data_IF_309801607268
#
_entry.id   IF_309801607268
#
_cell.length_a   1.000
_cell.length_b   1.000
_cell.length_c   1.000
_cell.angle_alpha   90.00
_cell.angle_beta   90.00
_cell.angle_gamma   90.00
#
_symmetry.space_group_name_H-M   'P 1'
#
loop_
_entity.id
_entity.type
_entity.pdbx_description
1 polymer ?
#
# COMPACT_ATOMS: atom_id res chain seq x y z
N UNK A 1 -26.26 1.86 -12.53
CA UNK A 1 -24.82 2.59 -12.64
C UNK A 1 -23.85 2.06 -11.82
N UNK A 2 -23.10 1.29 -12.08
CA UNK A 2 -21.77 0.73 -11.13
C UNK A 2 -21.20 1.58 -10.39
N UNK A 3 -20.37 1.63 -9.30
CA UNK A 3 -19.50 2.13 -8.52
C UNK A 3 -18.78 2.15 -9.26
N UNK A 4 -17.86 1.42 -9.84
CA UNK A 4 -16.68 1.02 -10.97
C UNK A 4 -16.99 2.11 -12.03
N UNK A 5 -18.36 2.25 -12.66
CA UNK A 5 -18.45 3.08 -13.59
C UNK A 5 -19.10 4.64 -12.94
N UNK A 6 -19.36 4.82 -11.88
CA UNK A 6 -19.18 5.69 -11.74
C UNK A 6 -17.88 6.78 -11.03
N UNK A 7 -16.97 5.83 -10.95
CA UNK A 7 -15.56 6.26 -10.47
C UNK A 7 -14.78 6.39 -11.77
N UNK A 8 -15.06 5.75 -12.92
CA UNK A 8 -14.52 6.01 -13.94
C UNK A 8 -15.03 7.46 -14.99
N UNK A 9 -16.22 7.60 -14.73
CA UNK A 9 -16.74 9.32 -14.98
C UNK A 9 -16.20 10.43 -13.65
N UNK A 10 -15.66 10.10 -12.76
CA UNK A 10 -15.22 11.05 -11.40
C UNK A 10 -13.71 11.24 -12.90
N UNK A 11 -13.00 10.07 -12.72
CA UNK A 11 -11.70 10.03 -13.50
C UNK A 11 -11.86 10.83 -14.33
N UNK A 12 -12.75 10.66 -15.40
CA UNK A 12 -12.70 11.66 -16.47
C UNK A 12 -13.21 12.90 -16.81
N UNK A 13 -14.07 13.45 -15.59
CA UNK A 13 -13.99 14.62 -15.18
C UNK A 13 -12.97 15.51 -14.32
N UNK A 14 -12.06 14.92 -13.22
CA UNK A 14 -11.40 15.17 -12.77
C UNK A 14 -9.88 15.61 -13.62
N UNK A 15 -9.33 14.67 -14.79
CA UNK A 15 -8.70 14.94 -15.84
C UNK A 15 -8.94 15.78 -16.82
N UNK A 16 -10.00 16.15 -17.53
CA UNK A 16 -10.80 17.13 -18.35
C UNK A 16 -10.99 18.49 -18.00
N UNK A 17 -11.87 18.62 -16.96
CA UNK A 17 -12.25 19.77 -15.82
C UNK A 17 -10.98 20.34 -15.20
N UNK A 18 -10.11 19.64 -14.13
CA UNK A 18 -9.41 20.34 -13.84
C UNK A 18 -7.88 19.69 -13.52
N UNK A 19 -7.73 18.58 -14.71
CA UNK A 19 -5.83 18.75 -15.15
C UNK A 19 -5.61 18.19 -13.63
N UNK A 20 -6.76 17.00 -13.00
CA UNK A 20 -5.93 16.08 -11.50
C UNK A 20 -5.82 14.86 -11.96
N UNK A 21 -4.92 14.31 -11.55
CA UNK A 21 -5.12 12.67 -11.38
C UNK A 21 -6.12 11.89 -10.51
N UNK A 22 -6.68 11.04 -11.28
CA UNK A 22 -7.26 9.94 -10.36
C UNK A 22 -7.74 9.78 -9.01
N UNK A 23 -8.78 10.38 -8.19
CA UNK A 23 -8.43 9.75 -6.94
C UNK A 23 -8.41 9.11 -6.25
N UNK A 24 -7.69 8.72 -5.31
CA UNK A 24 -7.59 7.53 -4.83
C UNK A 24 -8.54 6.82 -4.35
N UNK A 25 -8.56 5.47 -4.60
CA UNK A 25 -9.87 4.67 -3.74
C UNK A 25 -9.85 4.78 -2.05
N UNK A 26 -10.81 5.58 -1.30
CA UNK A 26 -10.81 5.38 0.02
C UNK A 26 -12.19 4.40 0.44
N UNK A 27 -12.76 4.19 -0.39
CA UNK A 27 -14.48 3.73 0.05
C UNK A 27 -14.60 1.92 -0.19
N UNK A 28 -15.29 1.26 0.61
CA UNK A 28 -14.81 -0.35 0.90
C UNK A 28 -15.71 -0.98 -0.20
N UNK A 29 -16.72 0.13 -0.89
CA UNK A 29 -17.79 -0.78 -1.67
C UNK A 29 -17.25 -1.07 -2.69
N UNK A 30 -16.97 0.47 -3.36
CA UNK A 30 -15.77 0.51 -4.59
C UNK A 30 -14.67 -0.27 -4.57
N UNK A 31 -14.24 -0.66 -3.48
CA UNK A 31 -12.83 -1.39 -3.70
C UNK A 31 -13.49 -3.08 -4.03
N UNK A 32 -14.57 -3.28 -2.79
CA UNK A 32 -15.08 -4.51 -2.82
C UNK A 32 -15.81 -5.09 -4.49
N UNK A 33 -16.18 -3.87 -5.20
CA UNK A 33 -16.80 -3.96 -6.65
C UNK A 33 -15.84 -4.51 -7.09
N UNK A 34 -14.39 -3.36 -6.83
CA UNK A 34 -13.16 -3.81 -8.24
C UNK A 34 -12.20 -4.95 -8.10
N UNK A 35 -12.47 -5.94 -6.46
CA UNK A 35 -11.74 -6.98 -5.83
C UNK A 35 -12.75 -8.51 -7.25
N UNK A 36 -14.39 -8.14 -6.79
CA UNK A 36 -15.27 -8.91 -7.58
C UNK A 36 -14.79 -8.85 -8.96
N UNK A 37 -14.29 -7.40 -9.57
CA UNK A 37 -13.80 -7.73 -11.27
C UNK A 37 -12.31 -8.52 -11.71
N UNK A 38 -11.43 -8.59 -10.29
CA UNK A 38 -10.40 -8.71 -10.00
C UNK A 38 -10.47 -10.56 -10.06
N UNK A 39 -11.17 -10.76 -9.37
CA UNK A 39 -11.58 -12.07 -8.93
C UNK A 39 -12.13 -12.86 -10.37
N UNK A 40 -12.48 -11.97 -11.26
CA UNK A 40 -13.47 -12.78 -12.21
C UNK A 40 -12.65 -12.92 -13.60
N UNK A 41 -11.65 -13.93 -13.92
CA UNK A 41 -10.67 -13.72 -14.89
C UNK A 41 -11.33 -13.25 -16.18
N UNK A 42 -12.47 -13.41 -16.51
CA UNK A 42 -13.05 -13.05 -17.75
C UNK A 42 -13.15 -11.25 -18.13
N UNK A 43 -13.52 -10.55 -16.65
CA UNK A 43 -14.29 -9.45 -16.74
C UNK A 43 -13.19 -8.32 -17.33
N UNK A 44 -14.04 -7.78 -18.81
CA UNK A 44 -13.06 -6.63 -19.25
C UNK A 44 -12.32 -5.34 -18.40
N UNK A 45 -13.04 -4.72 -17.22
CA UNK A 45 -12.28 -4.23 -16.65
C UNK A 45 -11.10 -4.87 -15.57
N UNK A 46 -10.65 -5.92 -15.65
CA UNK A 46 -9.69 -6.63 -15.01
C UNK A 46 -8.26 -5.59 -14.35
N UNK A 47 -7.62 -5.73 -15.87
CA UNK A 47 -6.43 -5.28 -16.11
C UNK A 47 -6.40 -3.79 -15.37
N UNK A 48 -7.55 -3.18 -15.62
CA UNK A 48 -7.44 -1.62 -14.78
C UNK A 48 -7.86 -1.25 -13.04
N UNK A 49 -9.01 -2.60 -12.86
CA UNK A 49 -9.32 -2.79 -11.58
C UNK A 49 -7.59 -3.53 -10.58
N UNK A 50 -7.39 -4.31 -11.13
CA UNK A 50 -5.72 -4.42 -10.99
C UNK A 50 -5.05 -3.37 -10.38
N UNK A 51 -4.52 -2.38 -11.49
CA UNK A 51 -3.66 -1.40 -11.62
C UNK A 51 -4.66 -0.49 -10.05
N UNK A 52 -5.74 -0.12 -10.13
CA UNK A 52 -6.11 0.61 -8.75
C UNK A 52 -6.38 -0.40 -8.02
N UNK A 53 -6.31 -1.30 -7.48
CA UNK A 53 -5.94 -1.78 -6.81
C UNK A 53 -4.65 -2.34 -6.14
N UNK A 54 -3.97 -1.86 -6.36
CA UNK A 54 -2.04 -1.98 -6.06
C UNK A 54 -1.80 -0.76 -5.96
N UNK A 55 -1.94 0.12 -6.65
CA UNK A 55 -1.31 1.65 -6.93
C UNK A 55 -2.49 2.80 -6.49
N UNK A 56 -3.74 3.21 -6.65
CA UNK A 56 -4.97 3.73 -6.16
C UNK A 56 -5.41 3.77 -5.22
N UNK A 57 -5.28 2.55 -4.46
CA UNK A 57 -6.06 2.19 -3.06
C UNK A 57 -5.33 3.43 -1.87
N UNK A 58 -5.99 4.02 -1.64
CA UNK A 58 -5.62 4.90 -0.34
C UNK A 58 -5.83 4.13 1.04
N UNK A 59 -4.26 4.10 1.65
CA UNK A 59 -3.99 3.38 2.65
C UNK A 59 -4.08 3.72 4.15
N UNK A 60 -3.64 3.31 5.10
CA UNK A 60 -4.09 3.85 6.54
C UNK A 60 -5.09 3.14 6.98
N UNK A 61 -6.09 4.15 7.77
CA UNK A 61 -7.60 3.83 8.49
C UNK A 61 -8.82 3.99 7.41
N UNK A 62 -8.87 4.10 6.37
CA UNK A 62 -10.07 3.65 5.45
C UNK A 62 -10.60 2.72 5.17
N UNK A 63 -11.87 2.52 5.20
CA UNK A 63 -12.69 1.71 4.93
C UNK A 63 -12.04 0.83 3.38
N UNK A 64 -11.20 1.52 2.47
CA UNK A 64 -11.10 0.73 1.65
C UNK A 64 -9.54 0.02 2.22
N UNK A 65 -9.02 0.87 2.98
CA UNK A 65 -7.73 0.08 3.76
C UNK A 65 -7.71 -0.71 4.42
N UNK A 66 -9.17 -1.28 5.04
CA UNK A 66 -9.58 -2.42 5.09
C UNK A 66 -10.24 -3.60 4.78
N UNK A 67 -10.58 -3.52 3.48
CA UNK A 67 -10.80 -4.24 2.53
C UNK A 67 -9.82 -5.29 1.58
N UNK A 68 -8.69 -3.84 0.80
CA UNK A 68 -7.50 -4.53 1.08
C UNK A 68 -6.75 -5.28 1.32
N UNK A 69 -6.35 -4.90 2.57
CA UNK A 69 -5.47 -5.35 3.85
C UNK A 69 -6.48 -7.32 4.07
N UNK A 70 -7.55 -7.42 3.89
CA UNK A 70 -7.90 -8.36 4.41
C UNK A 70 -8.06 -9.36 2.87
N UNK A 71 -8.43 -9.01 2.16
CA UNK A 71 -8.08 -9.69 0.16
C UNK A 71 -6.69 -10.33 0.25
N UNK A 72 -5.66 -9.18 0.86
CA UNK A 72 -4.22 -9.73 0.49
C UNK A 72 -3.79 -10.94 1.91
N UNK A 73 -4.70 -10.96 2.69
CA UNK A 73 -5.05 -12.15 3.60
C UNK A 73 -5.26 -12.95 3.06
N UNK A 74 -6.60 -13.03 2.56
CA UNK A 74 -7.21 -14.32 1.74
C UNK A 74 -5.83 -14.89 0.67
N UNK A 75 -5.06 -14.02 -0.13
CA UNK A 75 -4.70 -14.36 -1.25
C UNK A 75 -3.16 -15.37 -0.28
N UNK A 76 -2.55 -14.91 0.43
CA UNK A 76 -1.69 -15.43 1.24
C UNK A 76 -2.10 -16.25 2.13
N UNK A 77 -3.37 -16.64 2.86
CA UNK A 77 -3.97 -17.74 2.87
C UNK A 77 -4.57 -18.96 2.42
N UNK A 78 -4.20 -18.29 0.37
CA UNK A 78 -4.27 -19.14 -0.55
C UNK A 78 -6.11 -19.09 -0.52
N UNK A 79 -7.06 -18.75 -0.05
CA UNK A 79 -8.22 -18.96 -0.08
C UNK A 79 -8.69 -18.21 -1.07
N UNK A 80 -7.94 -17.08 -1.73
CA UNK A 80 -8.15 -16.51 -3.18
C UNK A 80 -6.69 -16.66 -3.98
N UNK A 81 -7.13 -16.58 -5.28
CA UNK A 81 -6.25 -16.74 -6.40
C UNK A 81 -6.26 -15.58 -7.15
N UNK A 82 -5.12 -14.83 -7.33
CA UNK A 82 -4.64 -13.92 -8.37
C UNK A 82 -3.14 -13.88 -8.89
N UNK A 83 -3.22 -14.39 -10.58
CA UNK A 83 -2.34 -14.61 -10.87
C UNK A 83 -0.85 -13.52 -10.65
N UNK A 84 -1.34 -12.03 -10.90
CA UNK A 84 -0.43 -11.30 -10.67
C UNK A 84 0.05 -11.23 -8.94
N UNK A 85 -0.38 -11.21 -8.53
CA UNK A 85 -0.33 -11.29 -6.93
C UNK A 85 -0.31 -12.35 -5.88
N UNK A 86 1.50 -12.81 -6.48
CA UNK A 86 1.64 -13.76 -5.16
C UNK A 86 1.92 -13.75 -4.04
N UNK A 87 1.93 -14.29 -3.34
CA UNK A 87 2.22 -14.20 -1.97
C UNK A 87 3.00 -13.24 -1.27
N UNK A 88 4.34 -13.39 -1.91
CA UNK A 88 5.15 -12.14 -1.57
C UNK A 88 5.03 -11.15 -1.55
N UNK A 89 4.30 -10.92 -3.36
CA UNK A 89 3.76 -9.17 -3.47
C UNK A 89 2.67 -9.06 -2.64
N UNK A 90 1.84 -9.77 -2.31
CA UNK A 90 0.70 -9.47 -1.08
C UNK A 90 1.55 -9.24 0.32
N UNK A 91 2.58 -9.50 0.61
CA UNK A 91 3.05 -9.19 1.88
C UNK A 91 4.04 -7.73 1.90
N UNK A 92 4.42 -7.42 0.52
CA UNK A 92 4.99 -6.11 -0.18
C UNK A 92 3.73 -5.50 0.26
N UNK A 93 2.43 -5.36 -0.18
CA UNK A 93 1.69 -4.79 -0.73
C UNK A 93 1.26 -4.50 0.84
N UNK A 94 0.78 -5.38 1.87
CA UNK A 94 0.76 -5.22 3.23
C UNK A 94 1.96 -3.94 3.98
N UNK A 95 2.93 -4.32 3.53
CA UNK A 95 3.89 -3.29 4.23
C UNK A 95 3.92 -1.93 3.36
N UNK A 96 3.30 -1.80 2.56
CA UNK A 96 2.78 -0.44 2.27
C UNK A 96 1.85 0.48 2.65
N UNK A 97 1.03 -0.33 3.27
CA UNK A 97 0.02 0.06 3.76
C UNK A 97 0.29 1.18 5.66
N UNK A 98 1.30 0.93 6.08
CA UNK A 98 1.93 1.39 7.26
C UNK A 98 1.16 1.44 8.50
N UNK A 99 0.43 0.78 8.41
CA UNK A 99 -0.50 0.79 9.60
C UNK A 99 -2.19 0.46 9.85
N UNK A 100 -2.77 0.88 10.88
CA UNK A 100 -4.57 0.66 10.41
C UNK A 100 -4.88 -0.60 10.54
N UNK A 101 -6.15 -0.97 9.73
CA UNK A 101 -6.76 -2.37 9.30
C UNK A 101 -5.17 -3.52 8.89
N UNK A 102 -4.21 -3.15 8.19
CA UNK A 102 -2.97 -4.15 7.52
C UNK A 102 -2.57 -4.70 8.86
N UNK A 103 -2.51 -3.87 9.96
CA UNK A 103 -1.95 -4.22 11.82
C UNK A 103 -2.82 -5.52 11.78
N UNK A 104 -3.83 -5.15 12.26
CA UNK A 104 -4.91 -6.43 12.58
C UNK A 104 -4.47 -7.77 11.82
N UNK A 105 -4.35 -7.48 10.54
CA UNK A 105 -4.66 -8.59 9.07
C UNK A 105 -3.18 -9.26 9.45
N UNK A 106 -1.84 -8.34 9.84
CA UNK A 106 -0.45 -8.95 9.96
C UNK A 106 -0.55 -10.23 11.41
N UNK A 107 -0.85 -9.26 12.19
CA UNK A 107 -0.80 -9.89 13.65
C UNK A 107 -1.97 -10.67 13.64
N UNK A 108 -3.16 -11.39 12.94
CA UNK A 108 -3.47 -12.61 12.54
C UNK A 108 -2.44 -13.49 11.94
N UNK A 109 -1.91 -13.15 11.01
CA UNK A 109 -0.79 -14.04 10.26
C UNK A 109 0.44 -14.54 11.07
N UNK A 110 0.66 -13.43 11.64
CA UNK A 110 1.92 -13.36 12.39
C UNK A 110 1.63 -14.45 13.66
N UNK A 111 0.52 -14.54 14.08
CA UNK A 111 0.17 -15.33 15.34
C UNK A 111 -0.01 -16.41 14.97
N UNK A 112 0.12 -17.18 13.23
CA UNK A 112 -1.20 -18.32 13.22
C UNK A 112 0.01 -19.44 13.35
N UNK A 113 -0.12 -20.70 13.92
CA UNK A 113 0.72 -21.86 13.47
C UNK A 113 1.51 -22.18 12.66
N UNK A 114 1.41 -21.35 10.87
CA UNK A 114 2.15 -21.74 9.95
C UNK A 114 3.70 -20.83 9.80
N UNK A 115 4.19 -21.34 10.41
CA UNK A 115 5.82 -20.31 10.35
C UNK A 115 5.63 -20.11 9.16
N UNK A 116 5.81 -20.52 7.75
CA UNK A 116 6.11 -20.13 6.61
C UNK A 116 5.33 -18.82 5.97
N UNK A 117 3.74 -18.14 7.18
CA UNK A 117 3.22 -17.26 7.02
C UNK A 117 3.53 -16.59 8.22
N UNK A 118 3.64 -17.10 9.40
CA UNK A 118 3.84 -16.33 10.43
C UNK A 118 5.31 -15.52 10.10
N UNK A 119 6.65 -16.03 10.34
CA UNK A 119 7.68 -15.85 9.92
C UNK A 119 7.60 -14.15 9.24
N UNK A 120 7.09 -13.94 8.05
CA UNK A 120 7.05 -13.06 6.90
C UNK A 120 5.89 -11.95 7.54
N UNK A 121 5.04 -12.30 7.89
CA UNK A 121 4.18 -11.38 8.76
C UNK A 121 4.69 -10.42 9.74
N UNK A 122 5.78 -11.17 10.56
CA UNK A 122 6.16 -10.62 11.97
C UNK A 122 7.15 -9.46 11.37
N UNK A 123 7.99 -9.61 10.32
CA UNK A 123 8.92 -9.11 9.75
C UNK A 123 8.35 -8.10 9.06
N UNK A 124 7.02 -8.18 8.50
CA UNK A 124 6.60 -6.22 7.89
C UNK A 124 6.31 -5.89 9.56
N UNK A 125 5.45 -6.79 10.13
CA UNK A 125 5.18 -5.68 11.64
C UNK A 125 5.89 -5.17 12.16
N UNK A 126 7.06 -5.42 12.34
CA UNK A 126 8.45 -4.51 12.82
C UNK A 126 8.66 -3.06 12.14
N UNK A 127 7.81 -2.69 11.00
CA UNK A 127 7.81 -1.73 10.21
C UNK A 127 6.86 -1.33 10.36
N UNK A 128 5.63 -1.40 10.95
CA UNK A 128 3.72 -0.79 10.72
C UNK A 128 3.91 -0.13 12.25
N UNK A 129 3.08 0.70 12.34
CA UNK A 129 2.38 1.48 13.20
C UNK A 129 1.49 0.84 14.00
N UNK A 130 1.31 0.38 15.11
CA UNK A 130 0.30 -0.08 15.74
C UNK A 130 -0.51 1.21 16.31
N UNK A 131 -2.07 1.32 15.46
CA UNK A 131 -2.79 2.97 15.85
C UNK A 131 -3.79 2.19 16.51
N UNK A 132 -4.69 0.86 17.02
CA UNK A 132 -5.26 0.37 17.29
C UNK A 132 -4.86 -0.22 18.60
N UNK A 133 -5.51 0.40 20.00
CA UNK A 133 -5.17 -0.59 21.34
C UNK A 133 -5.63 -1.75 21.40
N UNK A 134 -6.73 -2.24 20.85
CA UNK A 134 -7.14 -3.59 20.54
C UNK A 134 -5.69 -4.78 19.93
N UNK A 135 -5.07 -4.21 18.98
CA UNK A 135 -3.93 -5.12 18.55
C UNK A 135 -2.10 -4.86 19.36
N UNK A 136 -2.51 -4.10 20.13
CA UNK A 136 -1.33 -3.78 21.06
C UNK A 136 -1.85 -4.97 22.17
N UNK A 137 -2.97 -4.86 22.60
CA UNK A 137 -3.28 -5.85 23.94
C UNK A 137 -3.84 -7.25 23.50
N UNK A 138 -3.75 -7.73 22.00
CA UNK A 138 -3.23 -9.17 21.36
C UNK A 138 -1.83 -9.25 21.54
N UNK A 139 -1.28 -7.93 21.31
CA UNK A 139 0.58 -8.36 20.86
C UNK A 139 1.29 -8.87 22.00
N UNK A 140 0.35 -8.13 23.12
CA UNK A 140 0.93 -8.06 24.69
C UNK A 140 0.80 -9.62 25.27
N UNK A 141 -0.96 -10.33 24.72
CA UNK A 141 -1.26 -11.52 25.06
C UNK A 141 -0.70 -12.73 24.52
N UNK A 142 -0.35 -12.50 23.22
CA UNK A 142 0.60 -13.50 22.88
C UNK A 142 2.10 -13.51 23.29
N UNK A 143 2.61 -12.30 23.44
CA UNK A 143 4.38 -12.15 24.22
C UNK A 143 3.78 -12.92 25.56
N UNK A 144 2.99 -12.84 26.65
CA UNK A 144 2.74 -13.22 28.17
C UNK A 144 2.31 -14.78 27.52
N UNK A 145 1.62 -15.16 26.44
CA UNK A 145 1.59 -16.57 26.46
C UNK A 145 2.96 -17.42 25.03
N UNK A 146 4.15 -16.71 25.43
CA UNK A 146 5.01 -17.11 25.09
C UNK A 146 4.97 -17.03 23.34
N UNK A 147 4.46 -16.77 22.68
CA UNK A 147 4.79 -16.67 21.28
C UNK A 147 6.02 -15.90 20.92
N UNK A 148 6.63 -16.95 20.27
CA UNK A 148 8.11 -16.80 19.95
C UNK A 148 8.17 -15.26 18.60
N UNK A 149 6.92 -15.16 18.06
CA UNK A 149 6.85 -13.95 17.15
C UNK A 149 6.47 -13.11 17.44
N UNK A 150 5.69 -12.88 18.86
CA UNK A 150 4.90 -11.51 19.58
C UNK A 150 6.37 -11.33 20.37
N UNK A 151 7.29 -12.03 20.88
CA UNK A 151 8.50 -11.56 21.72
C UNK A 151 9.38 -10.65 20.96
N UNK A 152 9.79 -11.46 19.10
CA UNK A 152 10.54 -11.24 18.32
C UNK A 152 10.28 -9.56 18.24
N UNK A 153 8.92 -8.91 18.20
CA UNK A 153 8.35 -8.14 17.48
C UNK A 153 8.35 -6.95 18.24
N UNK A 154 7.80 -7.11 19.78
CA UNK A 154 8.09 -6.24 20.50
C UNK A 154 9.98 -6.16 21.35
N UNK A 155 10.48 -7.10 21.01
CA UNK A 155 12.18 -6.81 21.25
C UNK A 155 12.65 -5.69 20.06
N UNK A 156 12.32 -5.79 18.67
CA UNK A 156 12.63 -5.03 17.51
C UNK A 156 12.00 -3.75 18.17
N UNK A 157 10.82 -3.46 18.42
CA UNK A 157 10.14 -2.43 19.08
C UNK A 157 11.05 -2.05 19.73
N UNK A 158 11.25 -2.18 21.11
CA UNK A 158 12.21 -1.96 22.30
C UNK A 158 13.52 -1.60 22.08
N UNK A 159 14.24 -2.40 21.07
CA UNK A 159 15.30 -1.38 20.53
C UNK A 159 15.61 -0.53 19.48
N UNK A 160 13.95 0.23 18.78
CA UNK A 160 14.04 0.64 17.69
C UNK A 160 14.71 0.14 16.21
N UNK A 161 14.31 -0.93 16.68
CA UNK A 161 15.09 -1.92 14.91
C UNK A 161 14.65 -0.96 13.73
N UNK A 162 13.40 -0.29 13.56
CA UNK A 162 13.31 0.23 12.63
C UNK A 162 14.14 1.61 12.01
N UNK A 163 14.50 2.33 13.04
CA UNK A 163 15.52 3.36 12.95
C UNK A 163 16.78 3.47 13.46
N UNK A 164 17.40 2.55 13.79
CA UNK A 164 18.88 1.74 14.28
C UNK A 164 19.37 0.99 12.89
N UNK A 165 18.45 -0.16 12.61
CA UNK A 165 19.13 -1.03 11.52
C UNK A 165 18.91 -0.82 10.24
N UNK A 166 19.46 0.83 10.30
CA UNK A 166 19.45 1.26 8.49
C UNK A 166 20.25 0.11 7.56
N UNK A 167 20.05 -0.07 6.51
CA UNK A 167 21.17 -0.71 5.42
C UNK A 167 22.31 -0.01 5.15
N UNK A 168 23.52 -0.36 5.37
CA UNK A 168 24.93 -0.03 5.05
C UNK A 168 24.50 0.73 3.83
N UNK A 169 25.02 2.06 3.61
CA UNK A 169 25.08 2.45 2.27
C UNK A 169 26.71 2.41 1.79
N UNK A 170 26.20 1.83 0.44
CA UNK A 170 27.50 1.60 -0.25
C UNK A 170 28.30 3.01 -0.57
N UNK A 171 30.03 2.54 -0.34
CA UNK A 171 30.77 3.61 -0.97
C UNK A 171 30.67 4.24 -2.02
N UNK A 172 30.22 3.88 -3.18
CA UNK A 172 29.85 4.27 -4.30
C UNK A 172 28.23 4.28 -4.50
N UNK A 173 27.49 5.15 -4.72
CA UNK A 173 26.04 5.70 -5.02
C UNK A 173 26.31 6.17 -6.46
N UNK A 174 25.76 4.88 -7.48
CA UNK A 174 25.48 5.98 -8.69
C UNK A 174 24.38 6.61 -8.61
N UNK A 175 24.19 8.00 -9.23
CA UNK A 175 22.61 8.59 -9.23
C UNK A 175 22.54 8.83 -11.08
N UNK A 176 21.44 8.73 -11.00
CA UNK A 176 21.03 9.09 -12.53
C UNK A 176 20.30 10.39 -12.09
N UNK A 177 20.70 11.18 -12.84
CA UNK A 177 20.32 12.71 -12.64
C UNK A 177 19.15 13.11 -13.89
N UNK A 178 18.49 13.62 -13.80
CA UNK A 178 16.96 14.24 -14.85
C UNK A 178 17.20 16.07 -14.61
N UNK A 179 17.66 16.39 -16.22
CA UNK A 179 17.26 17.79 -16.40
C UNK A 179 15.68 17.99 -16.88
N UNK A 180 15.36 18.78 -15.64
CA UNK A 180 13.31 19.36 -16.07
C UNK A 180 13.41 20.26 -16.73
N UNK A 181 14.64 20.42 -17.47
CA UNK A 181 14.07 21.50 -18.72
C UNK A 181 15.33 22.74 -18.33
N UNK A 182 15.00 23.58 -19.38
CA UNK A 182 15.70 25.02 -19.16
C UNK A 182 14.75 25.84 -18.03
N UNK A 183 15.32 26.85 -17.05
CA UNK A 183 14.46 28.10 -17.08
C UNK A 183 14.06 27.29 -15.40
N UNK A 184 13.42 28.35 -14.72
CA UNK A 184 12.98 28.29 -13.53
C UNK A 184 11.83 27.04 -13.18
N UNK A 185 11.72 25.78 -12.30
CA UNK A 185 11.06 25.04 -12.04
C UNK A 185 10.45 25.19 -10.80
N UNK A 186 9.35 25.44 -10.96
CA UNK A 186 8.21 25.36 -9.63
C UNK A 186 8.17 24.13 -8.71
N UNK A 187 7.96 24.20 -7.79
CA UNK A 187 8.12 23.28 -6.61
C UNK A 187 6.59 22.56 -6.79
N UNK A 188 5.75 22.82 -7.55
CA UNK A 188 4.23 22.52 -7.68
C UNK A 188 4.68 21.24 -9.32
N UNK A 189 5.58 21.11 -9.82
CA UNK A 189 6.20 20.54 -10.66
C UNK A 189 6.62 19.01 -10.11
N UNK A 190 7.10 19.48 -8.56
CA UNK A 190 7.72 18.34 -8.06
C UNK A 190 6.79 17.22 -6.82
N UNK A 191 6.14 18.52 -6.45
CA UNK A 191 4.84 18.12 -5.37
C UNK A 191 3.94 18.92 -5.36
N UNK A 192 3.08 18.86 -6.50
CA UNK A 192 1.71 19.63 -6.94
C UNK A 192 0.55 19.62 -6.06
N UNK A 193 0.50 21.13 -5.41
CA UNK A 193 -0.11 21.43 -4.44
C UNK A 193 -1.47 20.94 -4.29
N UNK A 194 -2.35 21.23 -5.55
CA UNK A 194 -3.64 20.07 -6.22
C UNK A 194 -3.96 19.48 -6.15
N UNK A 195 -3.08 18.47 -6.19
CA UNK A 195 -3.03 17.08 -5.76
C UNK A 195 -3.12 16.34 -3.93
N UNK A 196 -2.04 17.41 -3.21
CA UNK A 196 -2.29 16.95 -1.87
C UNK A 196 -3.19 16.76 -1.09
N UNK A 197 -4.71 17.16 -1.50
CA UNK A 197 -5.80 17.39 -0.66
C UNK A 197 -6.32 15.60 -0.73
N UNK A 198 -6.30 15.09 -2.03
CA UNK A 198 -7.02 13.89 -2.18
C UNK A 198 -5.43 12.96 -2.29
N UNK A 199 -4.70 13.05 -2.11
CA UNK A 199 -3.05 12.12 -2.18
C UNK A 199 -2.44 12.38 -1.45
N UNK A 200 -2.96 12.20 0.33
CA UNK A 200 -2.57 12.44 1.04
C UNK A 200 -0.90 11.66 1.76
N UNK A 201 -0.84 10.26 0.82
CA UNK A 201 -0.01 8.92 1.10
C UNK A 201 1.30 9.74 0.03
N UNK A 202 2.13 9.59 0.75
CA UNK A 202 3.54 9.89 0.10
C UNK A 202 3.98 9.30 -1.47
N UNK A 203 3.39 7.81 -1.66
CA UNK A 203 3.77 7.02 -2.23
C UNK A 203 2.65 7.73 -3.56
N UNK A 204 1.36 7.83 -3.46
CA UNK A 204 0.13 8.38 -3.96
C UNK A 204 0.64 9.58 -4.49
N UNK A 205 1.39 10.63 -3.59
CA UNK A 205 1.41 11.70 -4.31
C UNK A 205 2.68 12.09 -5.16
N UNK A 206 3.40 10.99 -4.85
CA UNK A 206 5.11 11.08 -5.74
C UNK A 206 4.55 10.53 -7.27
N UNK A 207 3.76 9.88 -7.42
CA UNK A 207 2.81 9.44 -8.70
C UNK A 207 2.65 10.41 -9.50
N UNK A 208 2.07 11.82 -8.98
CA UNK A 208 1.63 13.20 -9.77
C UNK A 208 2.80 13.97 -9.88
N UNK A 209 3.88 13.42 -9.72
CA UNK A 209 5.30 14.40 -9.80
C UNK A 209 5.80 14.51 -11.09
N UNK A 210 6.22 15.69 -11.87
CA UNK A 210 6.54 16.17 -12.91
C UNK A 210 5.49 15.65 -14.08
N UNK A 211 5.50 16.17 -15.26
CA UNK A 211 4.44 15.97 -16.25
C UNK A 211 4.81 14.26 -16.63
N UNK A 212 3.74 14.24 -17.45
CA UNK A 212 3.43 12.77 -17.98
C UNK A 212 4.61 12.10 -18.90
N UNK A 213 4.70 13.03 -19.59
CA UNK A 213 6.09 13.08 -20.94
C UNK A 213 7.20 12.81 -19.93
N UNK A 214 7.72 13.56 -18.72
CA UNK A 214 8.72 13.49 -18.36
C UNK A 214 9.05 12.16 -17.33
N UNK A 215 7.93 12.22 -16.64
CA UNK A 215 8.12 10.81 -16.02
C UNK A 215 8.03 9.58 -16.67
N UNK A 216 7.74 9.57 -18.60
CA UNK A 216 7.97 8.69 -19.37
C UNK A 216 9.64 8.50 -19.98
N UNK A 217 10.05 9.81 -19.77
CA UNK A 217 11.45 10.15 -20.58
C UNK A 217 12.49 9.46 -19.33
N UNK A 218 12.00 9.87 -17.86
CA UNK A 218 12.58 9.58 -16.90
C UNK A 218 12.82 7.57 -16.44
N UNK A 219 11.70 6.64 -16.92
CA UNK A 219 11.45 5.47 -16.98
C UNK A 219 12.64 4.71 -18.09
N UNK A 220 12.99 5.25 -19.10
CA UNK A 220 13.13 4.78 -20.32
C UNK A 220 14.85 4.83 -20.29
#
# INVERSE_FOLDING_TARGET
MSLYSQYMDEIETRKNDLGLSPKPIDDAELLSEIIAQIKDAGNQHRKDSLKFFTYNTLPGTTSAAGVKAQFLKEIILRQASVEEISTTFAFELLSHMKGGPSVSVLLDLALSDDETIAKPAAEVLKTQVFLYEADTQRLEAAFKADNANAKDILASYARADFFTKLPEIDEKIDVVTYIAGEGDISTDLLSPGNQAHSRSDRELHGQCMMTPEAQQEIAD
#
